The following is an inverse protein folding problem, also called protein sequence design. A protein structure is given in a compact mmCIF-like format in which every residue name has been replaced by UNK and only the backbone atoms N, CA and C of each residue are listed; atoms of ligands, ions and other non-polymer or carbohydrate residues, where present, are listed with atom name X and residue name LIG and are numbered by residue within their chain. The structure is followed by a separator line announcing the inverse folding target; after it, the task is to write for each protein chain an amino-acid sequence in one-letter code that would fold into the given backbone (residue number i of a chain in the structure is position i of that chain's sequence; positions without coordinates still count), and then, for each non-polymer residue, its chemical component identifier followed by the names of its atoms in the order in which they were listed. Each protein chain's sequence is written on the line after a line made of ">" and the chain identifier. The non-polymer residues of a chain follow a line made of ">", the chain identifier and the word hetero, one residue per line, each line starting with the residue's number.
data_IF_773063480215
#
_entry.id   IF_773063480215
#
_cell.length_a   1.000
_cell.length_b   1.000
_cell.length_c   1.000
_cell.angle_alpha   90.00
_cell.angle_beta   90.00
_cell.angle_gamma   90.00
#
_symmetry.space_group_name_H-M   'P 1'
#
loop_
_entity.id
_entity.type
_entity.pdbx_description
1 polymer ?
#
# COMPACT_ATOMS: atom_id res chain seq x y z
N UNK A 1 18.69 -56.96 -101.89
CA UNK A 1 17.95 -57.46 -100.92
C UNK A 1 18.55 -57.29 -99.68
N UNK A 2 17.50 -57.20 -98.45
CA UNK A 2 17.66 -56.44 -96.63
C UNK A 2 19.10 -55.95 -96.53
N UNK A 3 18.75 -54.47 -95.94
CA UNK A 3 18.25 -54.14 -94.32
C UNK A 3 19.91 -55.12 -93.80
N UNK A 4 20.36 -54.26 -92.84
CA UNK A 4 19.73 -53.41 -91.88
C UNK A 4 20.58 -51.81 -90.70
N UNK A 5 20.08 -50.93 -90.71
CA UNK A 5 20.57 -49.60 -90.17
C UNK A 5 20.46 -49.79 -88.73
N UNK A 6 21.62 -49.07 -88.45
CA UNK A 6 21.58 -48.15 -87.27
C UNK A 6 22.67 -47.02 -87.01
N UNK A 7 22.88 -45.78 -87.39
CA UNK A 7 23.51 -44.66 -86.74
C UNK A 7 24.57 -44.56 -85.90
N UNK A 8 25.75 -44.10 -85.62
CA UNK A 8 26.31 -42.81 -86.84
C UNK A 8 25.40 -41.65 -86.21
N UNK A 9 26.25 -40.47 -85.93
CA UNK A 9 27.43 -39.38 -85.41
C UNK A 9 27.02 -38.63 -84.96
N UNK A 10 28.47 -37.87 -84.06
CA UNK A 10 29.64 -37.40 -84.65
C UNK A 10 30.80 -36.92 -83.56
N UNK A 11 31.56 -36.27 -83.32
CA UNK A 11 32.42 -35.16 -82.58
C UNK A 11 32.45 -34.09 -83.51
N UNK A 12 33.58 -32.87 -82.26
CA UNK A 12 34.34 -31.86 -82.81
C UNK A 12 33.10 -30.60 -82.58
N UNK A 13 33.32 -29.80 -82.14
CA UNK A 13 35.23 -28.95 -82.24
C UNK A 13 35.02 -27.49 -80.80
N UNK A 14 36.17 -27.88 -81.03
CA UNK A 14 37.15 -26.59 -80.51
C UNK A 14 36.41 -25.17 -79.84
N UNK A 15 37.56 -24.43 -78.99
CA UNK A 15 37.47 -23.35 -78.34
C UNK A 15 38.17 -22.76 -78.02
N UNK A 16 38.89 -21.94 -77.42
CA UNK A 16 39.97 -21.55 -76.28
C UNK A 16 39.83 -20.22 -75.57
N UNK A 17 40.49 -19.77 -74.71
CA UNK A 17 40.61 -18.45 -73.54
C UNK A 17 40.02 -18.48 -72.13
N UNK A 18 40.85 -18.37 -71.40
CA UNK A 18 42.29 -17.35 -71.55
C UNK A 18 42.30 -17.29 -69.31
N UNK A 19 44.10 -17.50 -69.29
CA UNK A 19 44.39 -16.93 -68.11
C UNK A 19 43.86 -16.30 -66.93
N UNK A 20 43.45 -17.03 -65.61
CA UNK A 20 44.16 -16.09 -64.48
C UNK A 20 44.19 -17.06 -63.49
N UNK A 21 45.32 -17.25 -62.88
CA UNK A 21 46.38 -16.62 -62.19
C UNK A 21 46.49 -16.85 -60.67
N UNK A 22 47.69 -17.19 -59.91
CA UNK A 22 48.16 -16.42 -58.58
C UNK A 22 47.43 -17.72 -57.33
N UNK A 23 48.43 -19.00 -56.96
CA UNK A 23 48.55 -19.42 -55.94
C UNK A 23 47.59 -20.18 -55.11
N UNK A 24 47.76 -21.53 -54.55
CA UNK A 24 49.18 -22.29 -54.30
C UNK A 24 50.03 -22.11 -53.38
N UNK A 25 50.23 -22.54 -52.11
CA UNK A 25 50.07 -23.84 -52.16
C UNK A 25 49.98 -24.06 -50.33
N UNK A 26 50.20 -25.39 -49.76
CA UNK A 26 50.67 -25.69 -48.54
C UNK A 26 49.50 -26.14 -47.38
N UNK A 27 48.61 -27.20 -48.02
CA UNK A 27 48.35 -27.85 -46.20
C UNK A 27 49.22 -28.93 -46.04
N UNK A 28 49.93 -28.73 -44.77
CA UNK A 28 51.03 -29.76 -44.61
C UNK A 28 52.15 -29.74 -43.08
N UNK A 29 50.74 -30.20 -42.17
CA UNK A 29 50.95 -30.68 -40.89
C UNK A 29 52.10 -30.01 -40.17
N UNK A 30 51.70 -28.99 -39.09
CA UNK A 30 53.19 -28.51 -38.31
C UNK A 30 51.82 -28.00 -37.25
N UNK A 31 51.19 -28.56 -36.32
CA UNK A 31 50.79 -27.73 -35.10
C UNK A 31 50.46 -28.74 -34.01
N UNK A 32 51.50 -29.78 -34.11
CA UNK A 32 51.30 -30.27 -32.66
C UNK A 32 52.06 -29.88 -31.59
N UNK A 33 52.10 -28.72 -31.04
CA UNK A 33 52.90 -28.32 -29.99
C UNK A 33 52.74 -26.67 -30.07
N UNK A 34 52.36 -26.12 -28.59
CA UNK A 34 51.64 -24.42 -28.76
C UNK A 34 50.13 -24.08 -29.00
N UNK A 35 49.46 -24.95 -28.29
CA UNK A 35 48.16 -24.27 -27.56
C UNK A 35 48.01 -24.36 -26.42
N UNK A 36 48.81 -24.02 -25.31
CA UNK A 36 48.63 -23.78 -23.99
C UNK A 36 48.84 -22.21 -23.61
N UNK A 37 47.89 -21.37 -23.91
CA UNK A 37 47.90 -19.86 -23.92
C UNK A 37 46.30 -19.63 -24.33
N UNK A 38 46.08 -18.91 -23.81
CA UNK A 38 44.74 -17.87 -24.50
C UNK A 38 43.63 -18.64 -24.20
N UNK A 39 42.93 -19.31 -22.99
CA UNK A 39 41.32 -19.56 -22.63
C UNK A 39 41.19 -18.42 -22.30
N UNK A 40 40.69 -17.33 -22.78
CA UNK A 40 39.91 -15.95 -22.23
C UNK A 40 38.81 -16.52 -21.45
N UNK A 41 38.74 -16.41 -20.23
CA UNK A 41 37.31 -17.06 -19.54
C UNK A 41 36.35 -16.11 -20.53
N UNK A 42 35.04 -16.65 -20.69
CA UNK A 42 34.16 -16.14 -21.26
C UNK A 42 33.62 -15.62 -19.64
N UNK A 43 33.17 -14.16 -20.06
CA UNK A 43 32.71 -13.37 -18.62
C UNK A 43 30.95 -14.25 -18.47
N UNK A 44 30.95 -14.94 -17.75
CA UNK A 44 29.87 -15.68 -16.84
C UNK A 44 29.03 -14.77 -16.80
N UNK A 45 27.44 -14.92 -17.42
CA UNK A 45 26.56 -14.22 -16.80
C UNK A 45 27.03 -14.26 -15.70
N UNK A 46 27.13 -12.39 -14.62
CA UNK A 46 26.86 -12.65 -13.74
C UNK A 46 25.53 -13.05 -13.24
N UNK A 47 25.02 -14.08 -11.95
CA UNK A 47 23.89 -14.34 -11.62
C UNK A 47 23.41 -13.14 -11.41
N UNK A 48 22.12 -12.52 -12.26
CA UNK A 48 21.67 -11.47 -12.46
C UNK A 48 20.75 -11.85 -10.71
N UNK A 49 21.38 -10.58 -9.49
CA UNK A 49 21.03 -10.89 -8.50
C UNK A 49 19.78 -10.61 -8.48
N UNK A 50 19.48 -11.38 -7.81
CA UNK A 50 17.83 -11.80 -8.23
C UNK A 50 17.19 -10.77 -7.08
N UNK A 51 16.63 -9.97 -7.63
CA UNK A 51 16.04 -9.22 -6.44
C UNK A 51 15.12 -9.00 -5.82
N UNK A 52 15.78 -9.79 -4.44
CA UNK A 52 15.14 -10.07 -2.78
C UNK A 52 14.53 -8.79 -2.46
N UNK A 53 13.49 -8.66 -2.63
CA UNK A 53 12.92 -8.26 -1.40
C UNK A 53 12.06 -7.23 -2.05
N UNK A 54 11.39 -7.11 -3.03
CA UNK A 54 10.10 -6.05 -3.91
C UNK A 54 9.37 -6.30 -3.01
N UNK A 55 8.39 -5.25 -2.10
CA UNK A 55 7.27 -5.20 -1.07
C UNK A 55 6.26 -4.80 -1.84
N UNK A 56 5.16 -5.71 -2.37
CA UNK A 56 4.20 -5.54 -3.37
C UNK A 56 3.41 -4.60 -1.85
N UNK A 57 2.70 -3.21 -2.77
CA UNK A 57 2.03 -2.53 -2.05
C UNK A 57 0.67 -2.39 -2.69
N UNK A 58 -0.38 -3.15 -1.82
CA UNK A 58 -1.69 -2.93 -2.04
C UNK A 58 -2.81 -2.09 -1.83
N UNK A 59 -3.13 -1.29 -2.77
CA UNK A 59 -4.46 -0.36 -2.24
C UNK A 59 -5.71 -0.82 -1.95
N UNK A 60 -6.15 -0.13 -0.54
CA UNK A 60 -7.57 -0.81 -0.36
C UNK A 60 -8.57 1.11 0.14
N UNK A 61 -9.37 1.06 -1.47
CA UNK A 61 -10.42 1.96 -0.54
C UNK A 61 -11.05 2.21 -0.08
N UNK A 62 -11.38 3.32 1.02
CA UNK A 62 -12.21 2.83 1.98
C UNK A 62 -13.38 4.46 2.02
N UNK A 63 -13.23 4.72 0.98
CA UNK A 63 -14.47 6.00 0.22
C UNK A 63 -13.93 5.92 -1.22
N UNK A 64 -15.28 6.55 -1.92
CA UNK A 64 -14.88 6.95 -3.51
C UNK A 64 -14.60 8.25 -3.84
N UNK A 65 -13.15 7.74 -4.53
CA UNK A 65 -12.92 9.05 -4.95
C UNK A 65 -10.87 9.41 -5.12
N UNK A 66 -10.74 8.65 -4.25
CA UNK A 66 -9.26 8.59 -4.66
C UNK A 66 -8.52 8.05 -6.14
N UNK A 67 -7.46 8.70 -6.06
CA UNK A 67 -6.21 8.22 -7.48
C UNK A 67 -5.75 8.00 -6.93
N UNK A 68 -4.73 6.94 -7.52
CA UNK A 68 -3.52 6.59 -8.16
C UNK A 68 -3.04 7.03 -9.18
N UNK A 69 -1.63 8.09 -9.21
CA UNK A 69 -0.81 8.55 -10.44
C UNK A 69 0.07 7.49 -10.48
N UNK A 70 0.62 7.36 -11.75
CA UNK A 70 1.97 6.27 -12.03
C UNK A 70 2.26 6.93 -13.82
N UNK A 71 3.96 7.30 -14.13
CA UNK A 71 3.99 7.98 -15.26
C UNK A 71 2.95 9.04 -15.78
N UNK A 72 2.68 9.80 -15.09
CA UNK A 72 1.71 11.09 -15.39
C UNK A 72 0.13 10.71 -15.96
N UNK A 73 0.04 9.44 -15.34
CA UNK A 73 -1.41 8.86 -15.93
C UNK A 73 -2.42 8.35 -14.24
N UNK A 74 -3.42 9.31 -14.43
CA UNK A 74 -3.90 9.11 -13.08
C UNK A 74 -5.32 8.18 -13.56
N UNK A 75 -5.41 7.02 -12.31
CA UNK A 75 -6.64 6.36 -13.10
C UNK A 75 -7.25 6.13 -11.08
N UNK A 76 -8.23 5.84 -11.15
CA UNK A 76 -9.61 6.17 -9.97
C UNK A 76 -8.73 4.83 -9.33
N UNK A 77 -8.82 4.87 -7.60
CA UNK A 77 -8.09 4.25 -6.84
C UNK A 77 -9.34 3.36 -6.29
N UNK A 78 -9.08 1.96 -7.03
CA UNK A 78 -9.69 0.73 -7.09
C UNK A 78 -9.47 -0.15 -5.75
N UNK A 79 -10.12 -1.08 -5.02
CA UNK A 79 -10.06 -1.77 -4.11
C UNK A 79 -9.08 -3.65 -4.73
N UNK A 80 -7.72 -3.32 -4.00
CA UNK A 80 -7.22 -4.22 -4.40
C UNK A 80 -6.20 -3.88 -4.95
N UNK A 81 -6.07 -2.41 -5.82
CA UNK A 81 -4.91 -1.81 -6.85
C UNK A 81 -3.51 -1.98 -6.32
N UNK A 82 -2.81 -2.39 -7.15
CA UNK A 82 -1.48 -2.46 -7.00
C UNK A 82 -0.70 -0.93 -6.93
N UNK A 83 -0.10 -0.68 -5.95
CA UNK A 83 0.72 0.98 -6.08
C UNK A 83 2.57 0.71 -6.60
N UNK A 84 2.68 0.44 -7.43
CA UNK A 84 4.28 0.57 -8.11
C UNK A 84 4.77 1.67 -7.44
N UNK A 85 6.38 1.46 -7.43
CA UNK A 85 7.53 1.92 -7.19
C UNK A 85 7.11 3.44 -7.89
N UNK A 86 7.17 4.86 -8.11
CA UNK A 86 6.96 6.07 -8.47
C UNK A 86 5.88 6.42 -8.84
N UNK A 87 4.88 5.68 -7.81
CA UNK A 87 3.24 6.16 -7.62
C UNK A 87 3.31 7.05 -7.02
N UNK A 88 2.09 8.15 -7.02
CA UNK A 88 1.18 8.82 -6.28
C UNK A 88 0.16 8.54 -5.53
N UNK A 89 -0.42 8.39 -4.09
CA UNK A 89 -1.52 7.99 -4.03
C UNK A 89 -2.04 9.41 -3.48
N UNK A 90 -3.66 9.78 -3.94
CA UNK A 90 -3.87 10.98 -3.41
C UNK A 90 -5.44 10.75 -2.96
N UNK A 91 -5.29 10.88 -1.44
CA UNK A 91 -6.91 10.85 -0.69
C UNK A 91 -8.07 11.89 -1.04
N UNK A 92 -8.33 11.97 -2.35
CA UNK A 92 -8.94 13.21 -2.38
C UNK A 92 -10.74 13.36 -1.52
N UNK A 93 -11.03 12.51 -0.78
CA UNK A 93 -12.39 12.46 -0.91
C UNK A 93 -12.91 12.23 0.69
N UNK A 94 -13.96 12.28 0.88
CA UNK A 94 -14.84 11.48 2.27
C UNK A 94 -14.22 10.09 3.08
N UNK A 95 -13.24 10.19 2.75
CA UNK A 95 -12.48 8.83 3.23
C UNK A 95 -11.14 8.28 2.68
N UNK A 96 -10.72 8.23 3.53
CA UNK A 96 -9.08 7.33 3.38
C UNK A 96 -9.05 6.64 2.41
N UNK A 97 -7.75 6.24 2.28
CA UNK A 97 -6.89 5.59 1.59
C UNK A 97 -6.17 4.48 2.79
N UNK A 98 -6.33 3.04 2.33
CA UNK A 98 -5.41 1.91 3.46
C UNK A 98 -4.55 1.39 2.44
N UNK A 99 -3.17 1.33 2.63
CA UNK A 99 -2.10 1.28 1.92
C UNK A 99 -1.63 -0.73 2.98
N UNK A 100 -1.78 -1.68 2.10
CA UNK A 100 -1.46 -3.02 3.00
C UNK A 100 0.21 -3.57 2.51
N UNK A 101 0.89 -3.47 3.19
CA UNK A 101 2.34 -4.11 2.15
C UNK A 101 2.52 -5.63 2.48
N UNK A 102 3.25 -6.21 1.85
CA UNK A 102 3.44 -7.40 1.88
C UNK A 102 4.13 -7.66 3.07
N UNK A 103 5.14 -7.25 3.58
CA UNK A 103 5.70 -7.26 4.97
C UNK A 103 4.45 -7.26 6.20
N UNK A 104 2.99 -6.70 5.94
CA UNK A 104 2.16 -6.76 7.00
C UNK A 104 2.05 -4.83 7.83
N UNK A 105 3.18 -4.29 7.04
CA UNK A 105 2.85 -2.63 7.35
C UNK A 105 1.10 -2.33 7.09
N UNK A 106 0.82 -1.04 7.68
CA UNK A 106 -0.58 -0.93 6.95
C UNK A 106 0.03 0.94 7.14
N UNK A 107 -0.36 1.43 6.81
CA UNK A 107 -0.75 2.64 6.18
C UNK A 107 -1.86 3.03 5.74
N UNK A 108 -2.71 4.34 7.02
CA UNK A 108 -3.87 5.03 6.66
C UNK A 108 -3.59 6.53 6.42
N UNK A 109 -4.22 6.43 4.82
CA UNK A 109 -3.86 8.20 4.92
C UNK A 109 -5.30 8.86 5.39
N UNK A 110 -5.06 10.15 5.47
CA UNK A 110 -6.49 10.92 5.78
C UNK A 110 -6.46 11.39 4.28
N UNK A 111 -8.37 11.93 5.06
CA UNK A 111 -8.59 13.07 3.79
C UNK A 111 -7.58 14.23 3.38
N UNK A 112 -7.51 14.36 2.12
CA UNK A 112 -6.27 15.90 2.04
C UNK A 112 -5.22 15.03 1.76
N UNK A 113 -4.58 13.89 2.17
CA UNK A 113 -3.35 12.78 1.83
C UNK A 113 -2.94 12.85 0.63
N UNK A 114 -1.15 12.96 -0.12
CA UNK A 114 -0.94 13.05 -0.69
C UNK A 114 0.03 12.33 -0.17
N UNK A 115 0.49 10.92 -1.48
CA UNK A 115 2.19 10.15 -0.66
C UNK A 115 2.73 9.31 -1.72
N UNK A 116 3.67 9.79 -2.07
CA UNK A 116 4.07 9.04 -3.29
C UNK A 116 5.27 7.95 -2.86
N UNK A 117 5.14 6.21 -3.18
CA UNK A 117 5.88 5.70 -3.08
C UNK A 117 7.25 5.56 -3.74
N UNK A 118 8.58 5.95 -3.21
CA UNK A 118 9.91 6.19 -4.01
C UNK A 118 10.64 5.43 -3.99
N UNK A 119 10.69 3.78 -3.00
CA UNK A 119 10.89 2.98 -2.83
C UNK A 119 10.36 1.60 -2.28
N UNK A 120 10.30 0.42 -2.61
CA UNK A 120 9.73 -0.69 -2.61
C UNK A 120 10.52 -1.90 -2.11
N UNK A 121 11.85 -1.76 -1.80
CA UNK A 121 13.08 -2.49 -1.65
C UNK A 121 12.73 -2.92 -0.33
N UNK A 122 14.19 -3.19 0.33
CA UNK A 122 14.49 -3.02 1.97
C UNK A 122 15.01 -2.54 2.44
N UNK A 123 15.07 -1.20 2.04
CA UNK A 123 14.24 0.78 2.24
C UNK A 123 13.45 0.83 1.56
N UNK A 124 11.93 0.37 2.50
CA UNK A 124 10.69 1.11 2.13
C UNK A 124 10.79 2.83 2.31
N UNK A 125 10.70 3.67 1.27
CA UNK A 125 10.24 5.25 1.51
C UNK A 125 9.06 5.53 0.90
N UNK A 126 8.69 6.21 1.75
CA UNK A 126 7.37 7.13 1.05
C UNK A 126 7.72 8.28 1.22
N UNK A 127 6.79 9.52 0.45
CA UNK A 127 7.27 10.36 1.06
C UNK A 127 6.09 11.21 1.01
N UNK A 128 5.73 11.78 1.63
CA UNK A 128 3.75 12.76 1.87
C UNK A 128 4.40 14.27 2.14
N UNK A 129 3.78 14.78 0.66
CA UNK A 129 3.61 16.22 -0.15
C UNK A 129 2.57 17.16 1.30
N UNK A 130 1.12 16.50 1.41
CA UNK A 130 0.39 17.20 1.88
C UNK A 130 -0.81 16.06 2.67
N UNK A 131 -1.41 16.38 4.15
CA UNK A 131 -2.24 15.82 4.56
C UNK A 131 -1.44 14.89 5.77
N UNK A 132 -1.88 13.75 6.33
CA UNK A 132 -1.93 13.29 6.98
C UNK A 132 -2.00 11.47 6.60
N UNK A 133 -0.62 11.17 6.99
CA UNK A 133 -0.41 9.39 6.94
C UNK A 133 -0.10 9.02 8.35
N UNK A 134 -1.31 7.51 9.33
CA UNK A 134 -1.16 7.32 10.11
C UNK A 134 -0.51 5.58 10.00
N UNK A 135 0.58 5.40 10.53
CA UNK A 135 1.19 4.14 9.67
C UNK A 135 1.33 3.04 10.85
N UNK A 136 1.10 1.47 10.64
CA UNK A 136 1.20 0.31 11.40
C UNK A 136 2.49 -0.09 11.01
N UNK A 137 3.63 -0.22 11.42
CA UNK A 137 4.80 -0.59 10.82
C UNK A 137 5.10 -2.32 11.20
N UNK A 138 5.33 -3.15 10.60
CA UNK A 138 5.75 -4.24 11.27
C UNK A 138 6.92 -4.15 11.42
N UNK A 139 7.66 -4.76 12.33
CA UNK A 139 8.80 -5.35 13.07
C UNK A 139 9.70 -5.60 12.10
N UNK A 140 10.47 -4.83 11.52
CA UNK A 140 11.85 -4.58 11.06
C UNK A 140 12.98 -5.92 10.84
N UNK A 141 13.24 -6.50 10.02
CA UNK A 141 14.46 -7.44 10.04
C UNK A 141 15.55 -6.95 9.09
N UNK A 142 17.12 -7.34 10.55
CA UNK A 142 18.04 -6.68 9.76
C UNK A 142 18.57 -5.54 8.83
N UNK A 143 18.75 -5.10 8.01
CA UNK A 143 18.64 -4.37 7.02
C UNK A 143 17.92 -3.74 6.29
N UNK A 144 16.57 -4.17 6.73
CA UNK A 144 15.17 -3.33 6.07
C UNK A 144 15.10 -1.84 7.37
N UNK A 145 14.34 -1.06 6.37
CA UNK A 145 14.38 0.02 6.79
C UNK A 145 13.09 0.73 6.50
N UNK A 146 12.14 1.31 7.71
CA UNK A 146 11.23 2.35 6.69
C UNK A 146 11.36 3.87 6.84
N UNK A 147 10.80 4.43 5.78
CA UNK A 147 11.11 6.15 6.03
C UNK A 147 9.65 6.83 5.57
N UNK A 148 9.56 7.75 6.27
CA UNK A 148 8.32 8.36 5.46
C UNK A 148 9.26 10.18 5.63
N UNK A 149 9.16 10.57 4.35
CA UNK A 149 9.87 11.98 4.07
C UNK A 149 9.15 12.95 4.15
N UNK A 150 9.17 14.18 4.01
CA UNK A 150 8.39 15.55 3.80
C UNK A 150 9.45 16.11 3.52
N UNK A 151 8.68 17.59 2.33
CA UNK A 151 9.51 18.77 2.37
C UNK A 151 10.68 19.38 3.16
N UNK A 152 10.56 19.02 4.72
CA UNK A 152 11.61 19.14 5.65
C UNK A 152 12.29 18.43 6.58
N UNK A 153 11.76 16.78 6.47
CA UNK A 153 11.98 15.66 7.36
C UNK A 153 11.91 14.63 7.03
N UNK A 154 12.65 13.77 7.27
CA UNK A 154 13.06 12.48 7.49
C UNK A 154 12.95 11.66 8.73
N UNK A 155 11.49 11.05 8.65
CA UNK A 155 10.98 10.03 9.96
C UNK A 155 11.66 8.73 9.60
N UNK A 156 12.56 7.95 10.20
CA UNK A 156 12.92 6.52 10.01
C UNK A 156 12.31 5.75 11.66
N UNK A 157 11.61 4.54 11.41
CA UNK A 157 11.54 3.43 11.98
C UNK A 157 11.61 2.43 12.02
N UNK A 158 11.76 1.34 13.19
CA UNK A 158 11.82 0.47 13.00
C UNK A 158 10.70 -0.75 14.11
N UNK A 159 9.23 -0.80 13.42
CA UNK A 159 8.19 -1.56 13.70
C UNK A 159 7.68 -1.04 14.63
N UNK A 160 6.70 0.19 14.25
CA UNK A 160 6.04 1.21 15.21
C UNK A 160 5.05 1.58 15.06
N UNK A 161 4.18 2.55 15.82
CA UNK A 161 2.68 3.01 15.55
C UNK A 161 2.82 4.29 15.75
N UNK A 162 2.98 5.11 14.46
CA UNK A 162 2.83 6.70 14.86
C UNK A 162 2.21 7.09 13.57
N UNK A 163 2.03 8.72 13.75
CA UNK A 163 1.54 9.83 12.96
C UNK A 163 2.31 10.78 12.40
N UNK A 164 2.49 11.22 10.73
CA UNK A 164 3.10 11.92 10.28
C UNK A 164 2.20 12.68 9.47
N UNK A 165 2.20 14.12 9.36
CA UNK A 165 1.21 15.04 9.13
C UNK A 165 2.08 16.14 8.55
N UNK A 166 1.66 16.55 7.28
CA UNK A 166 1.54 18.22 6.54
C UNK A 166 1.07 19.27 7.29
N UNK A 167 1.25 20.08 8.21
CA UNK A 167 0.72 20.99 8.06
C UNK A 167 1.16 22.70 7.89
N UNK A 168 0.68 23.66 7.75
CA UNK A 168 1.16 25.10 7.81
C UNK A 168 2.31 25.14 8.33
N UNK A 169 3.18 26.05 8.04
CA UNK A 169 4.42 26.48 8.72
C UNK A 169 3.89 27.35 9.80
N UNK A 170 4.40 26.88 11.02
CA UNK A 170 4.26 27.93 12.25
C UNK A 170 5.28 28.19 13.18
N UNK A 171 5.80 29.53 12.81
CA UNK A 171 7.37 30.23 13.09
C UNK A 171 6.72 29.56 14.80
N UNK A 172 5.94 29.92 16.04
CA UNK A 172 6.05 29.23 16.98
C UNK A 172 6.50 27.98 17.46
N UNK A 173 6.87 27.14 16.45
CA UNK A 173 6.43 25.57 16.80
C UNK A 173 7.63 25.00 15.95
N UNK A 174 8.42 24.54 16.08
CA UNK A 174 9.39 23.60 15.58
C UNK A 174 10.06 24.57 14.44
N UNK A 175 10.77 25.85 15.21
CA UNK A 175 11.08 27.00 14.22
C UNK A 175 10.22 27.31 12.97
N UNK A 176 9.52 26.53 13.02
CA UNK A 176 9.03 26.68 11.26
C UNK A 176 8.42 25.45 10.57
N UNK A 177 8.85 24.62 11.21
CA UNK A 177 8.58 23.36 10.69
C UNK A 177 7.16 22.86 9.92
N UNK A 178 6.74 22.24 9.03
CA UNK A 178 5.59 22.22 8.48
C UNK A 178 4.90 21.00 9.12
N UNK A 179 5.79 19.25 9.07
CA UNK A 179 5.46 18.65 9.62
C UNK A 179 5.63 17.86 11.16
N UNK A 180 4.80 17.55 11.60
CA UNK A 180 3.95 16.94 12.60
C UNK A 180 4.33 15.31 12.90
N UNK A 181 5.37 14.98 13.88
CA UNK A 181 5.36 13.26 14.07
C UNK A 181 4.80 13.37 15.82
N UNK A 182 4.08 12.27 15.98
CA UNK A 182 3.33 11.87 17.14
C UNK A 182 3.47 10.09 17.19
N UNK A 183 3.97 9.51 18.08
CA UNK A 183 4.51 7.95 18.47
C UNK A 183 3.44 7.59 19.29
N UNK A 184 2.58 6.31 19.04
CA UNK A 184 1.66 5.79 19.73
C UNK A 184 2.44 4.47 20.06
N UNK A 185 3.14 4.13 19.28
CA UNK A 185 3.89 2.77 19.80
C UNK A 185 5.28 2.76 19.13
N UNK A 186 6.33 2.50 20.51
CA UNK A 186 7.88 2.05 19.55
C UNK A 186 8.33 3.20 19.68
N UNK A 187 10.04 3.67 19.03
CA UNK A 187 10.34 4.49 18.81
C UNK A 187 11.19 5.01 16.96
N UNK A 188 10.78 6.34 17.10
CA UNK A 188 11.06 6.84 16.01
C UNK A 188 12.37 7.85 15.85
N UNK A 189 13.00 8.08 15.01
CA UNK A 189 13.72 8.61 14.39
C UNK A 189 14.07 9.98 13.59
N UNK A 190 13.67 10.99 14.03
CA UNK A 190 13.19 12.01 12.99
C UNK A 190 14.77 13.03 13.05
N UNK A 191 14.90 13.39 11.61
CA UNK A 191 16.25 14.13 10.55
C UNK A 191 15.34 15.27 10.50
N UNK A 192 15.83 16.19 11.09
CA UNK A 192 15.33 17.66 10.34
C UNK A 192 17.00 18.52 10.48
N UNK A 193 17.14 19.43 9.44
CA UNK A 193 18.21 20.13 9.30
C UNK A 193 19.32 19.82 9.75
N UNK A 194 19.31 18.53 9.60
CA UNK A 194 20.61 17.88 10.42
C UNK A 194 20.70 17.62 11.70
N UNK A 195 19.83 17.77 12.59
CA UNK A 195 19.43 17.76 13.95
C UNK A 195 18.77 16.23 13.73
N UNK A 196 18.86 15.38 14.67
CA UNK A 196 18.33 13.76 14.58
C UNK A 196 17.53 13.87 16.25
N UNK A 197 16.58 13.42 16.24
CA UNK A 197 15.80 13.47 17.69
C UNK A 197 14.82 12.06 17.63
N UNK A 198 15.26 11.37 18.91
CA UNK A 198 14.49 9.80 19.29
C UNK A 198 13.64 10.23 19.94
N UNK A 199 12.21 10.08 19.18
CA UNK A 199 10.73 9.84 20.31
C UNK A 199 10.43 8.60 20.71
N UNK A 200 9.77 8.05 21.48
CA UNK A 200 8.87 7.12 22.26
C UNK A 200 7.86 7.36 22.06
N UNK A 201 6.94 6.25 22.24
CA UNK A 201 5.49 6.09 22.71
C UNK A 201 5.21 7.11 23.46
N UNK A 202 4.48 7.85 23.14
CA UNK A 202 3.55 9.21 23.85
C UNK A 202 4.17 10.60 23.70
N UNK A 203 5.36 10.57 22.85
CA UNK A 203 6.19 11.74 22.68
C UNK A 203 5.12 12.63 21.17
N UNK A 204 5.40 13.71 21.00
CA UNK A 204 5.40 14.31 19.77
C UNK A 204 6.23 15.67 19.46
N UNK A 205 6.39 15.57 18.04
CA UNK A 205 7.77 16.67 17.27
C UNK A 205 6.95 17.27 16.29
N UNK A 206 7.34 18.27 16.39
CA UNK A 206 8.63 19.56 17.54
C UNK A 206 8.20 19.48 18.77
N UNK A 207 9.22 19.01 19.78
CA UNK A 207 8.31 19.16 21.12
C UNK A 207 7.98 20.37 21.67
N UNK A 208 8.22 21.59 20.81
CA UNK A 208 7.63 22.99 21.51
C UNK A 208 6.55 23.04 20.63
N UNK A 209 5.99 22.36 19.84
CA UNK A 209 4.93 22.89 19.07
C UNK A 209 3.35 21.90 20.23
N UNK A 210 3.66 21.45 20.91
CA UNK A 210 2.72 21.77 22.51
C UNK A 210 2.45 23.03 22.97
N UNK A 211 1.77 23.57 22.33
CA UNK A 211 1.29 24.88 22.63
C UNK A 211 0.52 24.64 24.08
N UNK A 212 1.10 25.46 24.73
CA UNK A 212 0.40 26.08 26.30
C UNK A 212 -0.81 26.21 25.53
N UNK A 213 -1.95 25.75 25.92
CA UNK A 213 -3.41 26.05 25.73
C UNK A 213 -3.54 27.23 26.56
N UNK A 214 -3.72 28.39 25.16
CA UNK A 214 -4.28 29.99 25.90
C UNK A 214 -5.35 29.91 26.73
N UNK A 215 -5.24 30.68 27.43
CA UNK A 215 -5.92 30.85 28.55
C UNK A 215 -7.32 31.20 27.85
N UNK A 216 -8.34 30.80 28.77
CA UNK A 216 -9.89 31.34 28.15
C UNK A 216 -9.92 32.46 27.87
N UNK A 217 -10.48 32.62 27.21
CA UNK A 217 -10.90 34.56 27.09
C UNK A 217 -12.24 34.74 28.10
N UNK A 218 -11.99 35.63 28.59
CA UNK A 218 -13.11 36.03 29.90
C UNK A 218 -14.37 36.56 29.53
N UNK A 219 -15.28 35.83 29.34
CA UNK A 219 -16.53 35.82 28.95
C UNK A 219 -17.61 36.98 29.63
N UNK A 220 -17.45 37.55 29.25
CA UNK A 220 -18.66 38.90 30.28
C UNK A 220 -20.20 38.56 30.44
N UNK A 221 -20.28 37.85 31.57
CA UNK A 221 -21.31 38.21 32.08
C UNK A 221 -22.88 38.49 31.87
N UNK A 222 -23.89 37.09 31.81
CA UNK A 222 -24.65 36.64 32.31
C UNK A 222 -26.37 37.78 31.85
N UNK A 223 -27.14 37.65 32.28
CA UNK A 223 -27.61 36.49 33.11
C UNK A 223 -28.49 34.89 32.98
N UNK A 224 -28.67 33.92 33.59
CA UNK A 224 -28.65 33.33 35.04
C UNK A 224 -30.42 33.64 35.19
N UNK A 225 -30.96 32.20 34.90
CA UNK A 225 -31.53 31.16 35.44
C UNK A 225 -31.54 29.95 35.32
N UNK A 226 -31.27 28.84 35.57
CA UNK A 226 -31.77 28.65 37.64
C UNK A 226 -31.02 28.05 38.02
N UNK A 227 -31.34 28.27 39.57
CA UNK A 227 -30.22 27.52 40.66
C UNK A 227 -30.42 25.99 40.98
N UNK A 228 -28.94 25.92 41.34
CA UNK A 228 -28.87 24.42 42.70
C UNK A 228 -29.02 23.26 41.94
N UNK A 229 -27.97 22.45 41.73
CA UNK A 229 -27.92 21.44 42.21
C UNK A 229 -26.33 20.92 42.79
N UNK A 230 -26.18 20.94 44.23
CA UNK A 230 -24.64 20.50 44.32
C UNK A 230 -24.31 19.30 44.03
N UNK A 231 -24.13 18.67 43.43
CA UNK A 231 -23.10 16.89 43.83
C UNK A 231 -22.05 16.88 43.25
N UNK A 232 -21.20 16.53 44.07
CA UNK A 232 -19.94 15.97 43.79
C UNK A 232 -19.51 14.74 43.11
N UNK A 233 -19.51 13.89 41.64
CA UNK A 233 -18.94 13.03 41.27
C UNK A 233 -17.89 13.66 40.31
N UNK A 234 -17.38 12.36 39.75
CA UNK A 234 -16.26 12.35 39.51
C UNK A 234 -15.20 12.54 38.19
N UNK A 235 -13.95 13.48 38.02
CA UNK A 235 -13.38 13.58 36.89
C UNK A 235 -13.33 12.14 36.37
N UNK A 236 -13.93 11.66 35.31
CA UNK A 236 -13.57 10.45 34.33
C UNK A 236 -14.66 10.58 32.99
N UNK A 237 -14.43 11.85 32.10
CA UNK A 237 -14.66 11.92 31.14
C UNK A 237 -13.93 11.65 30.05
N UNK A 238 -12.24 12.13 29.88
CA UNK A 238 -11.42 11.95 29.04
C UNK A 238 -10.74 10.68 28.29
N UNK A 239 -11.06 9.83 29.33
CA UNK A 239 -10.99 7.88 28.81
C UNK A 239 -12.43 7.54 28.41
N UNK A 240 -13.69 8.00 28.38
CA UNK A 240 -14.63 7.18 28.03
C UNK A 240 -14.55 7.08 26.59
N UNK A 241 -14.40 8.08 25.65
CA UNK A 241 -14.57 8.58 24.19
C UNK A 241 -13.10 7.40 23.68
N UNK A 242 -12.14 8.01 23.93
CA UNK A 242 -10.63 7.22 23.48
C UNK A 242 -11.00 5.50 23.82
N UNK A 243 -11.53 5.41 25.12
CA UNK A 243 -12.19 3.74 24.96
C UNK A 243 -13.14 3.09 24.26
N UNK A 244 -13.80 3.62 23.62
CA UNK A 244 -15.09 3.52 22.77
C UNK A 244 -14.67 3.47 21.31
N UNK A 245 -13.71 4.51 21.04
CA UNK A 245 -12.65 4.24 19.92
C UNK A 245 -12.07 2.93 19.54
N UNK A 246 -10.98 3.22 20.68
CA UNK A 246 -10.01 1.80 20.44
C UNK A 246 -11.04 0.34 20.85
N UNK A 247 -12.15 0.49 21.24
CA UNK A 247 -13.54 -0.63 21.48
C UNK A 247 -14.10 -0.83 19.90
N UNK A 248 -14.01 0.16 19.83
CA UNK A 248 -14.71 0.14 18.12
C UNK A 248 -14.13 -0.70 17.00
N UNK A 249 -12.43 0.14 17.00
CA UNK A 249 -11.36 -0.59 16.46
C UNK A 249 -11.06 -2.04 16.50
N UNK A 250 -11.15 -2.17 17.90
CA UNK A 250 -10.63 -3.62 18.47
C UNK A 250 -11.79 -4.15 17.87
N UNK A 251 -12.85 -4.37 17.74
CA UNK A 251 -13.71 -4.94 17.14
C UNK A 251 -13.87 -5.28 15.68
N UNK A 252 -13.77 -4.42 14.87
CA UNK A 252 -13.91 -4.09 13.72
C UNK A 252 -12.15 -5.11 13.21
N UNK A 253 -11.41 -4.53 13.73
CA UNK A 253 -9.87 -5.63 13.67
C UNK A 253 -10.06 -7.60 13.96
N UNK A 254 -10.99 -7.57 14.91
CA UNK A 254 -10.91 -8.51 14.83
C UNK A 254 -11.41 -9.64 13.86
N UNK A 255 -13.08 -9.09 13.59
CA UNK A 255 -13.76 -9.49 12.67
C UNK A 255 -12.99 -9.64 11.24
N UNK A 256 -12.46 -8.69 10.99
CA UNK A 256 -11.43 -8.92 9.73
C UNK A 256 -9.91 -9.57 9.61
N UNK A 257 -9.60 -9.70 10.94
CA UNK A 257 -8.64 -10.95 11.30
C UNK A 257 -9.02 -12.46 10.97
N UNK A 258 -10.54 -12.33 11.52
CA UNK A 258 -10.92 -13.72 11.27
C UNK A 258 -11.67 -14.30 9.90
N UNK A 259 -11.65 -13.02 8.99
CA UNK A 259 -12.06 -12.90 7.55
C UNK A 259 -10.75 -13.03 6.45
N UNK A 260 -9.51 -12.91 6.94
CA UNK A 260 -8.14 -12.86 6.33
C UNK A 260 -7.64 -14.63 7.05
N UNK A 261 -8.13 -14.75 7.76
CA UNK A 261 -7.86 -16.46 8.15
C UNK A 261 -8.52 -17.42 7.59
N UNK A 262 -9.95 -17.00 7.04
CA UNK A 262 -10.69 -17.74 6.28
C UNK A 262 -12.15 -17.94 7.25
N UNK A 263 -11.93 -17.80 8.26
CA UNK A 263 -12.81 -18.31 9.08
C UNK A 263 -14.01 -17.19 8.99
N UNK A 264 -14.33 -17.30 8.22
CA UNK A 264 -15.88 -17.14 7.37
C UNK A 264 -17.09 -16.46 8.51
N UNK A 265 -17.64 -17.52 8.88
CA UNK A 265 -18.40 -17.62 9.48
C UNK A 265 -18.35 -16.44 11.17
N UNK A 266 -16.91 -16.61 11.74
CA UNK A 266 -16.64 -16.23 12.66
C UNK A 266 -16.58 -14.34 12.63
N UNK A 267 -15.77 -14.50 11.23
CA UNK A 267 -15.56 -12.82 10.78
C UNK A 267 -17.20 -12.07 10.71
N UNK A 268 -18.15 -13.06 9.94
CA UNK A 268 -19.51 -12.52 10.18
C UNK A 268 -20.25 -12.18 11.60
N UNK A 269 -19.55 -13.12 12.47
CA UNK A 269 -20.67 -12.63 13.65
C UNK A 269 -19.92 -11.45 14.18
N UNK A 270 -18.75 -11.04 14.21
CA UNK A 270 -17.95 -10.46 14.75
C UNK A 270 -18.25 -9.05 14.20
N UNK A 271 -18.30 -9.12 13.04
CA UNK A 271 -19.40 -7.83 12.40
C UNK A 271 -20.78 -7.65 12.69
N UNK A 272 -21.09 -8.34 13.05
CA UNK A 272 -22.27 -8.63 13.48
C UNK A 272 -22.37 -8.03 14.96
N UNK A 273 -21.67 -8.71 15.71
CA UNK A 273 -21.30 -7.74 17.02
C UNK A 273 -20.97 -5.93 17.23
N UNK A 274 -20.07 -5.84 16.23
CA UNK A 274 -19.73 -4.15 16.08
C UNK A 274 -20.91 -3.66 15.51
N UNK A 275 -21.86 -4.13 14.59
CA UNK A 275 -23.05 -3.86 14.19
C UNK A 275 -23.92 -3.23 15.36
N UNK A 276 -23.89 -4.31 15.96
CA UNK A 276 -25.14 -4.54 17.44
C UNK A 276 -24.37 -3.30 18.58
N UNK A 277 -22.91 -3.18 18.99
CA UNK A 277 -22.35 -2.30 19.60
C UNK A 277 -22.26 -1.05 19.63
N UNK A 278 -21.95 -0.73 17.76
CA UNK A 278 -22.01 0.92 17.48
C UNK A 278 -23.00 0.91 16.15
N UNK A 279 -24.25 0.71 16.39
CA UNK A 279 -25.59 1.00 15.28
C UNK A 279 -25.23 2.32 14.65
N UNK A 280 -24.77 3.26 15.28
CA UNK A 280 -24.42 4.51 14.21
C UNK A 280 -22.58 4.91 14.26
N UNK A 281 -22.13 3.72 14.59
CA UNK A 281 -20.17 4.13 14.51
C UNK A 281 -20.06 4.12 13.20
N UNK A 282 -18.90 4.99 12.54
CA UNK A 282 -18.53 5.44 11.02
C UNK A 282 -18.63 4.31 10.47
N UNK A 283 -17.93 3.01 10.75
CA UNK A 283 -17.66 1.75 10.18
C UNK A 283 -18.90 0.73 10.12
N UNK A 284 -20.49 1.68 10.72
CA UNK A 284 -21.56 0.19 10.48
C UNK A 284 -21.69 0.21 9.41
N UNK A 285 -21.48 0.87 8.36
CA UNK A 285 -22.16 0.33 7.27
C UNK A 285 -20.98 -0.97 6.67
N UNK A 286 -19.68 -0.39 6.59
CA UNK A 286 -18.33 -1.47 6.44
C UNK A 286 -18.76 -2.64 7.41
N UNK A 287 -19.17 -2.63 8.54
CA UNK A 287 -19.27 -3.76 9.20
C UNK A 287 -20.38 -4.57 8.52
N UNK A 288 -21.53 -4.06 7.85
CA UNK A 288 -23.01 -4.85 7.67
C UNK A 288 -22.48 -5.16 6.02
N UNK A 289 -21.31 -4.41 5.35
CA UNK A 289 -21.13 -5.14 3.83
C UNK A 289 -20.40 -6.51 4.19
N UNK A 290 -19.76 -5.92 5.29
CA UNK A 290 -18.51 -7.37 5.66
C UNK A 290 -19.14 -8.42 6.05
N UNK A 291 -20.09 -7.96 6.66
CA UNK A 291 -20.68 -9.45 7.27
C UNK A 291 -21.50 -10.16 6.21
N UNK A 292 -22.14 -9.66 5.03
CA UNK A 292 -22.62 -10.22 4.19
C UNK A 292 -21.92 -11.09 3.30
N UNK A 293 -20.24 -10.08 2.85
CA UNK A 293 -19.40 -10.68 2.56
C UNK A 293 -18.95 -12.61 2.90
N UNK A 294 -18.64 -12.03 3.97
CA UNK A 294 -18.27 -13.44 4.38
C UNK A 294 -19.57 -14.30 4.96
N UNK A 295 -20.67 -14.18 4.49
CA UNK A 295 -21.71 -15.54 4.45
C UNK A 295 -21.82 -15.87 2.92
N UNK A 296 -21.40 -14.90 2.22
CA UNK A 296 -22.05 -15.14 0.74
C UNK A 296 -20.97 -16.68 0.30
N UNK A 297 -21.34 -17.29 -0.41
CA UNK A 297 -20.73 -18.99 -0.66
C UNK A 297 -20.79 -19.37 0.84
N UNK A 298 -20.51 -19.58 1.75
CA UNK A 298 -20.68 -20.17 3.31
C UNK A 298 -21.76 -20.86 3.66
N UNK A 299 -22.97 -19.29 3.96
CA UNK A 299 -24.49 -19.89 4.30
C UNK A 299 -25.30 -18.53 3.70
N UNK A 300 -25.95 -19.39 2.46
CA UNK A 300 -26.98 -18.06 1.68
C UNK A 300 -28.17 -17.60 2.13
N UNK A 301 -28.57 -18.24 3.80
CA UNK A 301 -29.72 -17.84 4.16
C UNK A 301 -29.17 -16.74 5.06
N UNK A 302 -28.16 -17.37 6.03
CA UNK A 302 -27.57 -15.86 6.70
C UNK A 302 -27.20 -14.69 5.96
N UNK A 303 -27.01 -15.17 4.71
CA UNK A 303 -26.24 -14.01 3.68
C UNK A 303 -27.50 -13.08 3.16
N UNK A 304 -27.94 -13.90 2.29
CA UNK A 304 -29.54 -13.11 2.10
C UNK A 304 -29.89 -12.41 3.69
N UNK A 305 -30.47 -12.94 4.30
CA UNK A 305 -30.58 -12.11 5.75
C UNK A 305 -30.14 -10.77 5.96
N UNK A 306 -28.82 -11.02 6.56
CA UNK A 306 -27.54 -9.95 6.31
C UNK A 306 -27.94 -8.69 5.00
N UNK A 307 -28.03 -9.04 4.03
CA UNK A 307 -28.08 -8.18 2.99
C UNK A 307 -29.81 -7.47 2.98
N UNK A 308 -30.23 -8.11 3.36
CA UNK A 308 -32.02 -7.94 3.62
C UNK A 308 -31.80 -6.74 4.34
N UNK A 309 -30.99 -7.02 5.94
CA UNK A 309 -30.76 -5.83 6.37
C UNK A 309 -29.75 -4.93 6.29
N UNK A 310 -28.80 -5.18 5.37
CA UNK A 310 -27.91 -4.27 5.01
C UNK A 310 -29.07 -2.86 4.32
N UNK A 311 -29.72 -3.77 3.17
CA UNK A 311 -31.02 -2.63 2.43
C UNK A 311 -31.77 -1.68 2.98
N UNK A 312 -32.25 -2.39 4.32
CA UNK A 312 -33.03 -1.54 5.00
C UNK A 312 -32.34 -0.47 5.50
N UNK A 313 -31.18 -0.97 6.09
CA UNK A 313 -30.57 0.43 7.28
C UNK A 313 -29.63 1.41 6.12
N UNK A 314 -29.27 1.08 4.93
CA UNK A 314 -28.28 1.76 4.13
C UNK A 314 -29.02 1.39 2.32
N UNK A 315 -30.26 2.33 2.63
CA UNK A 315 -31.04 2.42 0.90
C UNK A 315 -30.04 3.19 -0.10
N UNK A 316 -29.55 3.83 0.19
CA UNK A 316 -28.22 4.80 -0.77
C UNK A 316 -26.72 4.02 -0.34
N UNK A 317 -26.58 2.82 -0.15
CA UNK A 317 -25.22 2.49 0.59
C UNK A 317 -24.15 2.16 -0.73
N UNK A 318 -22.96 2.03 -0.18
CA UNK A 318 -22.01 1.45 -1.52
C UNK A 318 -22.34 0.08 -1.64
N UNK A 319 -22.37 -1.11 -1.14
CA UNK A 319 -22.60 -2.06 -1.25
C UNK A 319 -24.32 -2.06 -1.54
N UNK A 320 -25.03 -1.68 -2.11
CA UNK A 320 -26.16 -1.72 -2.36
C UNK A 320 -26.48 -2.44 -3.37
N UNK A 321 -25.77 -2.60 -4.97
CA UNK A 321 -25.87 -3.71 -5.86
C UNK A 321 -25.84 -5.22 -5.10
N UNK A 322 -25.04 -5.16 -4.77
CA UNK A 322 -24.28 -6.29 -4.07
C UNK A 322 -25.41 -6.55 -3.27
N UNK A 323 -25.99 -6.00 -2.05
CA UNK A 323 -26.83 -7.05 -1.02
C UNK A 323 -27.73 -6.77 -1.61
N UNK A 324 -28.37 -6.61 -3.23
CA UNK A 324 -29.28 -6.84 -3.99
C UNK A 324 -29.04 -8.53 -4.68
N UNK A 325 -28.34 -8.53 -4.96
CA UNK A 325 -27.63 -9.76 -5.57
C UNK A 325 -27.65 -11.07 -4.80
N UNK A 326 -27.00 -10.79 -3.48
CA UNK A 326 -26.93 -12.02 -2.46
C UNK A 326 -28.46 -11.92 -2.04
N UNK A 327 -28.95 -10.79 -1.76
CA UNK A 327 -30.60 -11.06 -1.24
C UNK A 327 -31.68 -12.06 -2.40
N UNK A 328 -31.54 -11.76 -3.52
CA UNK A 328 -32.22 -12.62 -4.49
C UNK A 328 -31.05 -14.52 -4.62
N UNK A 329 -29.99 -14.05 -4.07
CA UNK A 329 -29.82 -15.82 -3.99
C UNK A 329 -30.37 -16.59 -3.21
N UNK A 330 -30.33 -16.10 -1.71
CA UNK A 330 -30.98 -16.85 -0.83
C UNK A 330 -32.85 -16.81 -0.61
N UNK A 331 -33.51 -16.37 -1.88
CA UNK A 331 -34.62 -16.83 -1.82
C UNK A 331 -35.09 -17.93 -2.51
N UNK A 332 -33.97 -18.29 -3.43
CA UNK A 332 -34.42 -20.20 -3.65
C UNK A 332 -33.72 -21.72 -2.69
#
# INVERSE_FOLDING_TARGET
>A
MARRTRRSRQRVAFGALAVAAVMAAGVGVAALARHDQGRVAAPSPSPVARERGVVSVTGHANAIGATVEHDGKSAPFVDGVLVARGSRVVARSDGGVTLALSTGTKLSLAQGAELDLVSDGAAQVFALSAGSVHAEVAKLKGDERFLVRTADTEVEVRGTVFRVERTTPNPACGGGTATRVQVTEGVVVVRNGGTEDVLRAGDAWPRDCAAKTVAAVPEQAAPAMARAATERMPARATGAVGSRLEEQNDLFARAAAAKQAGRALEAADGFAEYSRRFPKGPLAESAAAERMRSLDGVDARRAASAARDYLSRFPRGFARAEAEAIAAKGGR
#
